data_IF_601447167874
#
_entry.id   IF_601447167874
#
_cell.length_a   1.000
_cell.length_b   1.000
_cell.length_c   1.000
_cell.angle_alpha   90.00
_cell.angle_beta   90.00
_cell.angle_gamma   90.00
#
_symmetry.space_group_name_H-M   'P 1'
#
loop_
_entity.id
_entity.type
_entity.pdbx_description
1 polymer ?
#
# COMPACT_ATOMS: atom_id res chain seq x y z
N UNK A 1 -15.91 11.44 17.94
CA UNK A 1 -14.56 11.26 17.22
C UNK A 1 -13.97 12.69 17.77
N UNK A 2 -12.39 12.54 18.01
CA UNK A 2 -11.74 14.10 18.84
C UNK A 2 -12.20 14.84 17.00
N UNK A 3 -12.22 16.05 17.48
CA UNK A 3 -12.23 17.20 16.25
C UNK A 3 -10.79 17.67 16.34
N UNK A 4 -10.31 16.96 14.65
CA UNK A 4 -9.22 17.49 13.79
C UNK A 4 -9.80 18.74 13.53
N UNK A 5 -10.13 19.48 14.08
CA UNK A 5 -10.42 21.13 13.13
C UNK A 5 -9.66 22.00 13.26
N UNK A 6 -7.95 22.27 13.98
CA UNK A 6 -7.36 22.81 13.78
C UNK A 6 -6.30 23.45 12.36
N UNK A 7 -6.41 22.28 11.20
CA UNK A 7 -5.65 22.36 10.53
C UNK A 7 -4.50 22.01 10.63
N UNK A 8 -3.98 21.96 11.66
CA UNK A 8 -2.50 21.87 11.75
C UNK A 8 -2.21 20.50 12.30
N UNK A 9 -1.16 20.42 11.14
CA UNK A 9 -0.33 19.34 10.87
C UNK A 9 0.40 18.71 12.24
N UNK A 10 -0.25 17.68 12.37
CA UNK A 10 0.49 17.04 14.03
C UNK A 10 1.40 16.29 14.06
N UNK A 11 2.41 16.57 14.53
CA UNK A 11 3.65 16.16 14.75
C UNK A 11 3.35 14.81 15.50
N UNK A 12 4.59 13.33 15.34
CA UNK A 12 4.73 12.45 15.52
C UNK A 12 4.38 12.40 16.98
N UNK A 13 2.82 11.54 17.18
CA UNK A 13 2.28 10.54 18.58
C UNK A 13 2.90 11.65 19.83
N UNK A 14 1.99 12.34 19.70
CA UNK A 14 1.82 12.55 21.10
C UNK A 14 0.27 11.55 21.89
N UNK A 15 0.29 11.37 23.09
CA UNK A 15 -0.14 10.15 23.71
C UNK A 15 -1.70 10.62 23.80
N UNK A 16 -2.51 10.15 23.52
CA UNK A 16 -3.46 9.90 24.05
C UNK A 16 -4.82 9.51 23.45
N UNK A 17 -5.31 8.28 23.33
CA UNK A 17 -6.07 7.06 22.65
C UNK A 17 -6.40 6.07 22.35
N UNK A 18 -5.18 5.46 22.05
CA UNK A 18 -5.56 4.31 20.83
C UNK A 18 -4.03 3.14 21.08
N UNK A 19 -3.53 3.03 21.92
CA UNK A 19 -2.34 2.02 22.60
C UNK A 19 -1.31 2.48 21.76
N UNK A 20 -0.47 1.02 21.32
CA UNK A 20 0.59 1.35 20.45
C UNK A 20 0.08 2.02 19.09
N UNK A 21 1.42 2.36 18.30
CA UNK A 21 0.84 2.71 16.71
C UNK A 21 0.75 0.98 15.97
N UNK A 22 1.28 0.70 16.33
CA UNK A 22 0.63 -0.63 15.19
C UNK A 22 -0.62 -1.05 15.62
N UNK A 23 -1.39 -0.70 16.79
CA UNK A 23 -2.83 -1.00 17.26
C UNK A 23 -3.51 0.14 16.33
N UNK A 24 -3.23 1.24 16.15
CA UNK A 24 -3.73 2.44 15.65
C UNK A 24 -3.89 2.11 14.65
N UNK A 25 -2.57 1.84 13.90
CA UNK A 25 -2.62 1.23 12.26
C UNK A 25 -3.63 0.37 11.70
N UNK A 26 -3.51 -0.71 12.40
CA UNK A 26 -4.38 -2.00 12.43
C UNK A 26 -6.02 -1.57 12.34
N UNK A 27 -6.29 -0.73 13.88
CA UNK A 27 -7.49 -0.09 13.87
C UNK A 27 -7.96 1.02 12.36
N UNK A 28 -7.36 1.86 12.07
CA UNK A 28 -7.10 2.57 11.37
C UNK A 28 -7.45 1.68 10.03
N UNK A 29 -6.92 0.86 9.89
CA UNK A 29 -6.61 -0.12 8.73
C UNK A 29 -8.40 -0.67 8.35
N UNK A 30 -8.95 -1.56 9.26
CA UNK A 30 -9.91 -2.10 9.83
C UNK A 30 -11.38 -1.07 9.30
N UNK A 31 -11.48 0.30 10.45
CA UNK A 31 -12.30 1.48 10.12
C UNK A 31 -12.35 2.13 8.62
N UNK A 32 -11.26 1.86 7.98
CA UNK A 32 -11.04 2.08 6.23
C UNK A 32 -11.97 1.38 5.59
N UNK A 33 -11.45 0.46 6.01
CA UNK A 33 -11.88 -0.66 4.86
C UNK A 33 -13.67 -0.96 5.44
N UNK A 34 -13.95 -0.85 6.60
CA UNK A 34 -15.25 -0.91 6.59
C UNK A 34 -16.01 -0.05 6.41
N UNK A 35 -15.33 1.73 6.37
CA UNK A 35 -16.38 2.63 5.74
C UNK A 35 -16.36 2.25 4.09
N UNK A 36 -15.67 2.16 3.62
CA UNK A 36 -15.02 2.46 2.40
C UNK A 36 -16.44 1.25 1.66
N UNK A 37 -16.53 -0.06 2.16
CA UNK A 37 -17.21 -1.14 1.93
C UNK A 37 -19.09 -0.58 1.94
N UNK A 38 -19.11 -0.39 3.58
CA UNK A 38 -20.53 0.62 3.59
C UNK A 38 -21.07 1.35 2.78
N UNK A 39 -19.92 2.32 2.42
CA UNK A 39 -20.55 3.59 1.50
C UNK A 39 -20.24 3.23 -0.27
N UNK A 40 -19.91 1.70 -0.03
CA UNK A 40 -19.59 0.81 -1.62
C UNK A 40 -19.08 2.12 -2.55
N UNK A 41 -17.70 2.39 -1.99
CA UNK A 41 -16.03 3.33 -2.38
C UNK A 41 -15.26 2.20 -2.07
N UNK A 42 -15.26 1.02 -2.19
CA UNK A 42 -14.36 0.02 -2.63
C UNK A 42 -13.29 0.66 -3.43
N UNK A 43 -12.20 1.05 -3.39
CA UNK A 43 -11.10 1.26 -4.53
C UNK A 43 -10.93 0.23 -5.57
N UNK A 44 -10.94 -0.91 -4.74
CA UNK A 44 -10.72 -2.24 -5.48
C UNK A 44 -11.23 -2.71 -6.65
N UNK A 45 -12.28 -2.13 -7.02
CA UNK A 45 -13.59 -2.57 -7.95
C UNK A 45 -13.47 -1.49 -8.40
N UNK A 46 -12.65 0.03 -8.72
CA UNK A 46 -12.74 0.53 -9.93
C UNK A 46 -12.01 0.43 -10.99
N UNK A 47 -12.07 0.48 -11.86
CA UNK A 47 -11.79 -0.05 -13.18
C UNK A 47 -11.34 0.47 -14.06
N UNK A 48 -11.52 2.30 -13.09
CA UNK A 48 -11.24 3.69 -14.35
C UNK A 48 -9.48 3.37 -13.80
N UNK A 49 -8.83 3.65 -14.77
CA UNK A 49 -7.27 4.03 -14.52
C UNK A 49 -6.62 4.43 -13.24
N UNK A 50 -6.37 3.99 -11.94
CA UNK A 50 -6.14 4.79 -10.89
C UNK A 50 -5.00 4.83 -10.44
N UNK A 51 -4.11 5.80 -10.86
CA UNK A 51 -2.70 6.06 -10.26
C UNK A 51 -2.70 5.28 -9.07
N UNK A 52 -1.44 4.88 -9.21
CA UNK A 52 -0.63 3.67 -7.80
C UNK A 52 -0.17 5.04 -7.14
N UNK A 53 -0.84 5.06 -5.83
CA UNK A 53 -0.43 6.21 -4.35
C UNK A 53 1.35 6.07 -4.74
N UNK A 54 1.40 7.28 -4.54
CA UNK A 54 2.86 7.94 -4.72
C UNK A 54 3.41 9.02 -3.52
N UNK A 55 4.28 9.28 -2.95
CA UNK A 55 4.74 10.51 -2.38
C UNK A 55 5.43 11.26 -3.79
N UNK A 56 4.77 12.35 -3.55
CA UNK A 56 4.65 13.43 -4.50
C UNK A 56 6.10 14.50 -4.65
N UNK A 57 6.99 14.46 -3.33
CA UNK A 57 7.92 15.08 -3.31
C UNK A 57 9.53 14.44 -3.86
N UNK A 58 9.08 12.57 -3.57
CA UNK A 58 10.44 11.94 -4.31
C UNK A 58 9.74 10.93 -4.95
N UNK A 59 8.40 11.16 -5.47
CA UNK A 59 7.75 10.30 -6.32
C UNK A 59 8.02 8.56 -6.24
N UNK A 60 8.49 8.58 -5.10
CA UNK A 60 8.16 6.96 -4.49
C UNK A 60 6.80 6.39 -4.47
N UNK A 61 6.80 4.90 -5.30
CA UNK A 61 5.48 4.83 -5.13
C UNK A 61 5.41 3.62 -3.81
N UNK A 62 4.33 3.80 -3.21
CA UNK A 62 3.79 3.19 -2.34
C UNK A 62 3.55 1.63 -2.05
N UNK A 63 3.50 0.54 -1.23
CA UNK A 63 3.97 -0.68 -1.41
C UNK A 63 3.31 -1.44 -0.23
N UNK A 64 2.60 -2.73 -0.48
CA UNK A 64 2.42 -3.63 0.53
C UNK A 64 0.62 -2.94 1.12
N UNK A 65 0.89 -3.42 2.32
CA UNK A 65 -0.75 -2.91 3.26
C UNK A 65 -0.43 -1.48 2.91
N UNK A 66 0.40 -0.31 2.96
CA UNK A 66 0.49 0.70 2.85
C UNK A 66 0.09 1.52 1.49
N UNK A 67 0.14 0.54 0.53
CA UNK A 67 -0.85 1.02 -0.70
C UNK A 67 -1.82 0.93 -0.29
N UNK A 68 -2.52 -0.05 -0.22
CA UNK A 68 -4.00 -0.67 0.14
C UNK A 68 -4.65 0.56 1.34
N UNK A 69 -4.14 0.45 2.13
CA UNK A 69 -4.00 1.73 3.15
C UNK A 69 -4.58 3.14 2.60
N UNK A 70 -3.48 3.40 1.51
CA UNK A 70 -4.05 4.39 0.96
C UNK A 70 -4.85 4.97 -0.38
N UNK A 71 -5.19 3.69 -0.86
CA UNK A 71 -5.99 3.94 -1.69
C UNK A 71 -7.44 3.89 -1.03
N UNK A 72 -7.88 2.91 0.01
CA UNK A 72 -8.58 2.85 1.21
C UNK A 72 -8.65 4.23 1.83
N UNK A 73 -8.08 5.05 2.07
CA UNK A 73 -7.97 6.24 2.87
C UNK A 73 -8.51 7.54 1.60
N UNK A 74 -7.97 7.17 0.60
CA UNK A 74 -8.41 8.57 -0.59
C UNK A 74 -9.74 8.46 -0.99
N UNK A 75 -10.37 7.17 -1.03
CA UNK A 75 -11.56 6.76 -0.83
C UNK A 75 -12.34 7.48 -0.36
N UNK A 76 -12.10 6.94 1.42
CA UNK A 76 -12.86 7.60 2.66
C UNK A 76 -12.62 9.53 2.63
N UNK A 77 -11.79 9.35 1.99
CA UNK A 77 -11.36 11.33 2.27
C UNK A 77 -12.18 12.05 1.11
N UNK A 78 -12.20 11.21 -0.14
CA UNK A 78 -13.30 12.02 -1.34
C UNK A 78 -12.23 12.35 -2.28
N UNK A 79 -10.95 11.98 -2.17
CA UNK A 79 -9.98 12.80 -2.82
C UNK A 79 -10.17 12.18 -4.38
N UNK A 80 -9.69 13.29 -5.19
CA UNK A 80 -9.95 12.55 -6.42
C UNK A 80 -8.84 12.20 -7.19
N UNK A 81 -7.32 12.30 -6.69
CA UNK A 81 -6.03 11.29 -6.35
C UNK A 81 -5.42 10.90 -5.81
N UNK A 82 -4.18 10.09 -5.63
CA UNK A 82 -3.71 8.77 -4.54
C UNK A 82 -2.00 9.49 -4.50
N UNK A 83 -2.34 10.71 -4.60
CA UNK A 83 -0.82 11.87 -4.35
C UNK A 83 -1.07 12.18 -3.22
N UNK A 84 0.08 11.56 -2.26
CA UNK A 84 0.64 11.94 -0.67
C UNK A 84 1.79 12.69 -0.65
N UNK A 85 1.63 13.22 0.59
CA UNK A 85 3.03 13.84 1.23
C UNK A 85 3.32 13.31 2.98
N UNK A 86 4.27 13.09 3.28
CA UNK A 86 4.43 12.86 4.90
C UNK A 86 4.55 13.97 5.35
N UNK A 87 4.17 14.09 6.59
CA UNK A 87 3.60 14.84 7.58
C UNK A 87 4.58 15.80 7.88
N UNK A 88 5.92 15.23 8.39
CA UNK A 88 7.43 16.03 8.35
C UNK A 88 7.56 16.83 7.61
N UNK A 89 7.62 16.39 6.06
CA UNK A 89 8.31 17.38 4.76
C UNK A 89 6.83 17.86 4.56
N UNK A 90 5.55 17.68 4.83
CA UNK A 90 4.62 18.84 4.91
C UNK A 90 4.92 20.33 6.04
N UNK A 91 5.48 20.19 7.35
CA UNK A 91 5.56 20.72 8.08
C UNK A 91 6.63 21.85 7.68
N UNK A 92 7.93 21.12 7.04
CA UNK A 92 9.41 21.44 7.13
C UNK A 92 8.80 22.64 5.94
N UNK A 93 8.20 22.35 4.88
CA UNK A 93 7.73 23.58 3.99
C UNK A 93 6.67 24.46 4.21
N UNK A 94 6.30 24.38 5.49
CA UNK A 94 5.06 25.18 6.10
C UNK A 94 3.72 25.09 5.48
N UNK A 95 3.11 23.99 4.79
CA UNK A 95 2.04 23.84 4.54
C UNK A 95 0.71 23.78 5.62
N UNK A 96 -0.47 24.40 4.81
CA UNK A 96 -1.80 24.30 5.55
C UNK A 96 -2.70 23.15 5.07
N UNK A 97 -3.59 22.59 5.86
CA UNK A 97 -4.08 21.57 6.00
C UNK A 97 -5.63 22.33 5.23
N UNK A 98 -6.36 22.37 4.54
CA UNK A 98 -7.94 22.89 4.21
C UNK A 98 -9.05 22.62 5.24
N UNK A 99 -9.18 23.34 5.97
CA UNK A 99 -10.22 23.12 7.18
C UNK A 99 -11.57 22.96 7.03
N UNK A 100 -11.95 23.15 5.67
CA UNK A 100 -13.36 22.93 5.21
C UNK A 100 -13.33 21.49 4.86
N UNK A 101 -12.62 20.67 4.63
CA UNK A 101 -11.93 19.57 4.21
C UNK A 101 -11.73 18.38 5.12
N UNK A 102 -11.78 17.09 4.85
CA UNK A 102 -11.90 16.10 5.71
C UNK A 102 -10.03 15.71 6.12
N UNK A 103 -9.76 16.63 7.04
CA UNK A 103 -8.29 16.18 7.45
C UNK A 103 -7.88 15.01 7.91
N UNK A 104 -8.49 13.43 8.08
CA UNK A 104 -8.38 12.53 8.61
C UNK A 104 -6.87 12.57 8.12
N UNK A 105 -5.33 12.16 8.74
CA UNK A 105 -4.21 11.65 8.20
C UNK A 105 -4.29 9.98 7.98
N UNK A 106 -3.39 9.81 7.12
CA UNK A 106 -3.07 8.53 7.34
C UNK A 106 -1.68 8.02 7.45
N UNK A 107 -1.55 7.08 8.86
CA UNK A 107 -0.31 6.02 9.21
C UNK A 107 -0.25 5.28 7.79
N UNK A 108 1.48 5.25 8.05
CA UNK A 108 1.61 4.23 6.99
C UNK A 108 3.02 3.85 8.48
N UNK A 109 3.54 2.34 7.63
CA UNK A 109 4.60 2.12 8.33
C UNK A 109 6.25 1.59 7.77
N UNK A 110 6.87 1.82 8.32
CA UNK A 110 8.22 1.40 7.43
C UNK A 110 8.06 -0.01 7.01
N UNK A 111 9.34 0.50 5.81
CA UNK A 111 9.58 -0.83 4.69
C UNK A 111 9.82 -2.23 5.55
N UNK A 112 9.70 -3.03 5.66
CA UNK A 112 10.22 -4.40 6.36
C UNK A 112 9.11 -5.35 7.23
N UNK A 113 8.25 -4.12 8.02
CA UNK A 113 6.97 -4.69 8.89
C UNK A 113 6.39 -5.48 8.29
N UNK A 114 5.85 -5.13 6.81
CA UNK A 114 4.62 -6.11 6.66
C UNK A 114 5.22 -6.64 5.19
N UNK A 115 6.45 -6.43 4.41
CA UNK A 115 7.45 -6.57 3.48
C UNK A 115 7.82 -8.07 3.32
N UNK A 116 7.23 -8.69 2.11
CA UNK A 116 8.00 -10.15 1.93
C UNK A 116 9.00 -10.40 1.02
N UNK A 117 9.08 -9.09 0.30
CA UNK A 117 9.90 -9.08 -1.47
C UNK A 117 10.11 -7.67 -1.20
N UNK A 118 12.04 -7.58 -1.86
CA UNK A 118 12.68 -6.52 -1.51
C UNK A 118 12.11 -5.37 -2.99
N UNK A 119 12.63 -4.24 -2.01
CA UNK A 119 12.27 -3.13 -2.99
C UNK A 119 12.24 -2.85 -4.70
N UNK A 120 11.05 -3.16 -5.48
CA UNK A 120 11.52 -2.40 -6.90
C UNK A 120 11.95 -0.69 -6.58
N UNK A 121 12.72 -0.94 -7.68
CA UNK A 121 13.54 0.68 -7.53
C UNK A 121 12.20 1.89 -7.15
N UNK A 122 12.52 2.84 -6.55
CA UNK A 122 11.47 4.15 -6.09
C UNK A 122 10.49 3.73 -5.09
N UNK A 123 10.68 2.98 -4.00
CA UNK A 123 9.87 3.14 -2.94
C UNK A 123 9.66 3.87 -1.71
N UNK A 124 9.20 4.07 -1.07
CA UNK A 124 8.43 5.18 -0.16
C UNK A 124 9.10 4.57 1.33
N UNK A 125 10.35 5.24 1.33
CA UNK A 125 10.90 4.25 2.69
C UNK A 125 10.65 5.67 3.87
N UNK A 126 9.80 4.97 4.89
CA UNK A 126 9.43 6.36 6.17
C UNK A 126 11.10 5.97 6.36
N UNK A 127 11.58 7.35 6.95
CA UNK A 127 13.01 7.52 6.46
C UNK A 127 13.91 6.66 7.79
N UNK A 128 14.71 5.57 7.39
CA UNK A 128 15.53 4.81 8.33
C UNK A 128 16.65 5.76 9.05
N UNK A 129 16.86 6.94 8.34
CA UNK A 129 17.74 7.89 8.76
C UNK A 129 17.43 8.45 9.94
N UNK A 130 18.19 7.91 11.56
CA UNK A 130 17.98 8.56 12.78
C UNK A 130 16.99 8.41 13.65
N UNK A 131 15.60 8.19 13.14
CA UNK A 131 14.14 7.88 13.55
C UNK A 131 13.65 6.66 13.96
N UNK A 132 14.11 6.56 15.14
CA UNK A 132 13.21 4.95 15.93
C UNK A 132 11.58 4.57 15.41
N UNK A 133 11.73 5.40 14.40
CA UNK A 133 9.73 5.42 14.23
C UNK A 133 9.82 4.64 13.32
N UNK A 134 8.52 3.62 13.43
CA UNK A 134 8.47 2.30 12.42
C UNK A 134 7.23 2.72 11.92
N UNK A 135 6.78 4.44 11.94
CA UNK A 135 5.37 4.45 11.43
C UNK A 135 5.50 6.57 10.99
N UNK A 136 4.71 6.86 10.27
CA UNK A 136 5.24 7.99 9.77
C UNK A 136 3.70 8.45 9.29
N UNK A 137 3.25 9.61 9.39
CA UNK A 137 1.80 10.03 9.09
C UNK A 137 1.95 10.71 7.96
N UNK A 138 0.94 10.80 6.75
CA UNK A 138 0.66 11.05 5.48
C UNK A 138 -0.59 11.99 5.07
N UNK A 139 -0.66 12.87 4.36
CA UNK A 139 -1.63 13.70 4.18
C UNK A 139 -1.79 13.67 2.38
N UNK A 140 -2.67 13.39 2.34
CA UNK A 140 -3.53 13.43 0.66
C UNK A 140 -3.39 14.88 0.44
N UNK A 141 -2.76 15.41 -0.96
CA UNK A 141 -2.52 16.27 -1.83
C UNK A 141 -3.78 16.88 -1.95
N UNK A 142 -5.11 16.62 -1.88
CA UNK A 142 -6.44 17.32 -2.13
C UNK A 142 -6.51 17.88 -0.55
N UNK A 143 -6.17 17.67 0.17
CA UNK A 143 -6.59 17.87 2.01
C UNK A 143 -5.47 19.07 3.00
N UNK A 144 -4.57 19.55 1.32
CA UNK A 144 -4.12 20.95 2.00
C UNK A 144 -4.72 22.13 1.14
N UNK A 145 -4.44 23.08 2.17
CA UNK A 145 -5.29 24.33 0.82
C UNK A 145 -4.54 24.89 -0.44
N UNK A 146 -5.10 25.43 -1.47
CA UNK A 146 -5.03 25.69 -2.64
C UNK A 146 -3.54 26.70 -2.94
N UNK A 147 -2.98 27.34 -1.45
CA UNK A 147 -1.50 27.61 -1.57
C UNK A 147 -0.82 26.64 -0.89
N UNK A 148 -1.10 25.73 -0.31
CA UNK A 148 0.03 24.90 0.11
C UNK A 148 -0.04 24.08 -1.20
N UNK A 149 -0.77 23.63 -1.91
CA UNK A 149 -0.66 23.23 -3.06
C UNK A 149 -0.36 23.08 -4.30
N UNK A 150 -0.08 24.90 -4.38
CA UNK A 150 0.63 25.43 -5.43
C UNK A 150 1.67 25.11 -4.91
N UNK A 151 2.35 25.40 -3.67
CA UNK A 151 3.76 25.52 -3.19
C UNK A 151 4.15 23.99 -3.36
N UNK A 152 3.27 22.98 -3.34
CA UNK A 152 3.98 21.41 -3.53
C UNK A 152 4.04 21.63 -4.69
N UNK A 153 3.18 21.83 -5.80
CA UNK A 153 3.38 21.51 -6.81
C UNK A 153 4.93 22.57 -7.92
N UNK A 154 5.02 23.67 -7.03
CA UNK A 154 6.50 24.38 -7.86
C UNK A 154 7.34 23.60 -7.13
N UNK A 155 7.74 22.97 -6.11
CA UNK A 155 9.15 22.41 -5.05
C UNK A 155 8.36 21.13 -6.04
N UNK A 156 7.97 20.36 -6.23
CA UNK A 156 7.91 18.89 -6.89
C UNK A 156 8.70 19.30 -8.14
N UNK A 157 8.10 20.21 -8.99
CA UNK A 157 8.54 20.58 -10.05
C UNK A 157 10.16 20.95 -10.28
N UNK A 158 10.55 21.45 -9.24
CA UNK A 158 11.62 21.89 -8.90
C UNK A 158 12.74 20.62 -8.31
N UNK A 159 12.27 19.64 -8.27
CA UNK A 159 12.83 17.87 -7.89
C UNK A 159 12.68 17.21 -8.99
N UNK A 160 12.17 17.95 -10.64
CA UNK A 160 12.44 17.64 -12.11
C UNK A 160 13.02 15.91 -12.09
N UNK A 161 12.00 14.80 -11.98
CA UNK A 161 12.04 13.83 -11.73
C UNK A 161 10.90 12.92 -12.43
N UNK A 162 9.69 13.81 -13.39
CA UNK A 162 8.35 13.28 -13.53
C UNK A 162 8.85 12.90 -15.20
N UNK A 163 9.80 13.05 -15.72
CA UNK A 163 10.45 12.64 -16.81
C UNK A 163 10.93 10.69 -17.18
N UNK A 164 11.36 10.59 -15.98
CA UNK A 164 12.09 9.44 -15.34
C UNK A 164 10.78 8.49 -14.87
N UNK A 165 10.14 8.72 -13.86
CA UNK A 165 9.18 8.21 -13.19
C UNK A 165 7.91 7.74 -14.48
N UNK A 166 7.61 8.16 -14.98
CA UNK A 166 6.89 7.87 -16.07
C UNK A 166 7.43 7.17 -16.90
N UNK A 167 8.61 7.28 -17.59
CA UNK A 167 9.08 6.31 -18.74
C UNK A 167 9.22 4.58 -17.39
N UNK A 168 9.67 4.77 -16.10
CA UNK A 168 9.93 4.29 -15.66
C UNK A 168 8.80 3.16 -15.07
N UNK A 169 7.57 3.86 -14.98
CA UNK A 169 6.04 3.12 -14.95
C UNK A 169 5.65 2.68 -15.84
N UNK A 170 5.97 2.77 -16.72
CA UNK A 170 5.87 2.21 -18.39
C UNK A 170 6.58 1.09 -18.58
N UNK A 171 7.70 0.75 -18.28
CA UNK A 171 8.93 -0.14 -18.34
C UNK A 171 8.32 -1.46 -17.33
N UNK A 172 8.00 -1.10 -15.87
CA UNK A 172 7.56 -2.08 -14.96
C UNK A 172 5.98 -2.16 -15.47
N UNK A 173 5.36 -1.64 -16.04
CA UNK A 173 3.89 -2.47 -16.37
C UNK A 173 4.47 -3.05 -17.90
N UNK A 174 4.97 -2.76 -18.72
CA UNK A 174 5.82 -3.41 -19.85
C UNK A 174 6.27 -5.01 -19.91
N UNK A 175 7.10 -5.09 -18.53
CA UNK A 175 7.73 -6.10 -18.50
C UNK A 175 6.89 -7.34 -17.32
N UNK A 176 5.62 -6.22 -16.62
CA UNK A 176 4.39 -7.10 -16.18
C UNK A 176 3.62 -7.65 -16.96
N UNK A 177 3.76 -7.55 -17.84
CA UNK A 177 3.00 -8.10 -19.38
C UNK A 177 3.29 -9.79 -19.43
N UNK A 178 5.28 -9.80 -19.67
CA UNK A 178 5.47 -10.59 -20.32
C UNK A 178 5.57 -11.33 -19.14
N UNK A 179 5.82 -11.26 -17.66
CA UNK A 179 5.77 -11.71 -16.50
C UNK A 179 5.00 -12.59 -16.82
N UNK A 180 3.58 -12.01 -16.61
CA UNK A 180 2.43 -12.66 -16.13
C UNK A 180 2.32 -13.89 -16.54
N UNK A 181 2.03 -13.72 -18.21
CA UNK A 181 2.36 -15.02 -19.69
C UNK A 181 3.15 -16.03 -18.99
N UNK A 182 4.18 -15.87 -18.90
CA UNK A 182 5.23 -16.99 -18.33
C UNK A 182 5.45 -17.39 -17.36
N UNK A 183 5.36 -16.86 -16.47
CA UNK A 183 4.46 -17.17 -14.93
C UNK A 183 3.43 -18.11 -14.85
N UNK A 184 2.29 -17.39 -15.61
CA UNK A 184 1.42 -18.47 -15.79
C UNK A 184 1.34 -19.72 -17.06
N UNK A 185 2.39 -19.75 -17.66
CA UNK A 185 2.95 -20.85 -18.36
C UNK A 185 4.01 -22.40 -17.57
N UNK A 186 4.54 -21.50 -16.56
CA UNK A 186 5.30 -22.11 -16.00
C UNK A 186 4.86 -23.31 -14.84
N UNK A 187 5.21 -24.63 -14.78
CA UNK A 187 4.37 -25.64 -14.06
C UNK A 187 4.60 -25.70 -12.25
N UNK A 188 6.03 -25.16 -12.31
CA UNK A 188 6.79 -24.70 -10.62
C UNK A 188 5.91 -23.70 -9.86
N UNK A 189 5.62 -22.64 -10.73
CA UNK A 189 5.15 -21.01 -10.79
C UNK A 189 4.27 -21.48 -10.39
N UNK A 190 3.27 -21.93 -10.77
CA UNK A 190 1.58 -22.49 -10.99
C UNK A 190 1.44 -22.91 -9.71
N UNK A 191 2.06 -24.00 -8.94
CA UNK A 191 2.04 -24.92 -7.85
C UNK A 191 2.49 -24.11 -6.70
N UNK A 192 3.94 -23.19 -6.90
CA UNK A 192 3.35 -22.47 -5.88
C UNK A 192 2.48 -21.13 -5.64
N UNK A 193 2.19 -20.58 -6.86
CA UNK A 193 0.63 -19.87 -6.60
C UNK A 193 -0.36 -20.56 -6.10
N UNK A 194 -0.61 -21.72 -6.69
CA UNK A 194 -2.21 -22.73 -5.90
C UNK A 194 -1.78 -22.84 -4.62
N UNK A 195 -0.23 -23.22 -3.99
CA UNK A 195 0.33 -23.29 -2.87
C UNK A 195 -0.25 -22.29 -1.42
N UNK A 196 0.08 -20.61 -2.53
CA UNK A 196 -0.35 -19.62 -1.62
C UNK A 196 -2.03 -19.47 -1.48
N UNK A 197 -2.54 -19.39 -2.64
CA UNK A 197 -3.66 -19.36 -2.50
C UNK A 197 -4.68 -20.53 -1.91
N UNK A 198 -4.12 -22.04 -1.44
CA UNK A 198 -4.34 -22.94 -0.69
C UNK A 198 -3.93 -22.47 1.17
N UNK A 199 -2.98 -21.67 1.02
CA UNK A 199 -2.63 -21.77 2.37
C UNK A 199 -3.39 -20.12 2.75
N UNK A 200 -3.89 -19.45 2.19
CA UNK A 200 -4.79 -18.41 2.61
C UNK A 200 -6.12 -19.09 2.70
N UNK A 201 -6.87 -19.96 1.67
CA UNK A 201 -7.75 -20.26 2.03
C UNK A 201 -7.69 -21.31 3.31
N UNK A 202 -6.68 -22.06 3.73
CA UNK A 202 -6.81 -22.68 4.73
C UNK A 202 -6.44 -21.94 6.37
N UNK A 203 -5.77 -20.72 6.59
CA UNK A 203 -5.44 -19.67 7.58
C UNK A 203 -6.80 -18.75 7.43
N UNK A 204 -7.25 -18.54 6.53
CA UNK A 204 -8.43 -17.49 6.52
C UNK A 204 -9.39 -17.92 5.89
N UNK A 205 -10.56 -19.19 5.97
CA UNK A 205 -11.23 -19.80 5.11
C UNK A 205 -12.52 -18.55 5.05
N UNK A 206 -12.65 -17.53 6.24
CA UNK A 206 -13.93 -16.46 5.87
C UNK A 206 -12.82 -15.32 5.53
N UNK A 207 -12.47 -15.32 4.57
CA UNK A 207 -11.50 -13.88 4.19
C UNK A 207 -11.09 -13.80 3.07
N UNK A 208 -11.95 -14.86 2.31
CA UNK A 208 -11.11 -14.99 0.65
C UNK A 208 -11.77 -13.86 -0.47
N UNK A 209 -13.04 -13.53 -0.03
CA UNK A 209 -13.22 -12.20 -1.10
C UNK A 209 -12.66 -10.89 -1.09
N UNK A 210 -12.44 -10.40 0.40
CA UNK A 210 -11.03 -9.41 0.66
C UNK A 210 -9.53 -9.86 -0.56
N UNK A 211 -9.02 -10.61 -0.03
CA UNK A 211 -8.25 -11.62 -0.78
C UNK A 211 -8.49 -11.43 -2.26
N UNK A 212 -8.98 -11.95 -2.93
CA UNK A 212 -9.50 -12.07 -4.16
C UNK A 212 -9.62 -10.80 -4.54
N UNK A 213 -10.27 -9.62 -4.30
CA UNK A 213 -10.80 -8.64 -4.53
C UNK A 213 -9.13 -7.64 -4.66
N UNK A 214 -8.63 -8.30 -3.62
CA UNK A 214 -7.11 -7.11 -3.68
C UNK A 214 -5.86 -7.60 -4.52
N UNK A 215 -6.35 -8.89 -4.24
CA UNK A 215 -5.28 -9.53 -5.98
C UNK A 215 -5.65 -9.39 -7.28
N UNK A 216 -6.99 -9.42 -7.38
CA UNK A 216 -7.32 -9.06 -8.69
C UNK A 216 -6.97 -7.75 -9.14
N UNK A 217 -6.81 -6.16 -8.23
CA UNK A 217 -6.82 -5.11 -8.12
C UNK A 217 -5.09 -5.19 -8.81
N UNK A 218 -4.63 -5.43 -7.67
CA UNK A 218 -3.07 -5.58 -7.70
C UNK A 218 -2.49 -5.75 -9.10
N UNK A 219 -2.97 -7.20 -9.40
CA UNK A 219 -2.68 -7.57 -10.66
C UNK A 219 -3.10 -6.35 -11.93
N UNK A 220 -4.36 -6.35 -12.11
CA UNK A 220 -4.70 -5.01 -12.99
C UNK A 220 -3.92 -3.85 -12.92
N UNK A 221 -3.77 -3.06 -11.82
CA UNK A 221 -2.36 -1.96 -11.28
C UNK A 221 -1.30 -2.43 -12.14
N UNK A 222 -0.50 -3.33 -12.12
CA UNK A 222 0.55 -3.54 -12.45
C UNK A 222 0.48 -4.17 -13.59
N UNK A 223 -0.04 -4.31 -14.40
CA UNK A 223 -0.61 -4.94 -15.88
C UNK A 223 -1.54 -3.82 -16.57
N UNK A 224 -1.53 -2.70 -15.94
CA UNK A 224 -2.13 -1.43 -16.62
C UNK A 224 -3.49 -1.43 -17.69
N UNK A 225 -3.98 -2.35 -17.04
CA UNK A 225 -5.78 -2.68 -17.32
C UNK A 225 -6.25 -3.95 -16.40
N UNK A 226 -7.41 -3.80 -16.12
CA UNK A 226 -8.19 -5.38 -15.99
C UNK A 226 -8.54 -6.15 -16.98
N UNK A 227 -8.74 -6.19 -18.16
CA UNK A 227 -8.96 -7.12 -19.26
C UNK A 227 -8.26 -8.25 -19.39
N UNK A 228 -7.02 -8.42 -18.58
CA UNK A 228 -6.30 -9.24 -18.45
C UNK A 228 -6.80 -10.78 -17.61
N UNK A 229 -7.66 -10.00 -16.70
CA UNK A 229 -8.37 -11.05 -15.45
C UNK A 229 -9.57 -11.53 -16.36
N UNK A 230 -9.93 -11.27 -16.96
CA UNK A 230 -11.32 -11.53 -17.66
C UNK A 230 -12.69 -11.06 -17.88
N UNK A 231 -13.65 -11.08 -18.33
CA UNK A 231 -14.75 -10.29 -18.21
C UNK A 231 -15.51 -11.21 -16.61
N UNK A 232 -15.09 -12.09 -16.06
CA UNK A 232 -15.09 -12.53 -14.80
C UNK A 232 -15.09 -11.72 -13.58
N UNK A 233 -14.47 -10.57 -13.70
CA UNK A 233 -14.25 -9.52 -12.65
C UNK A 233 -14.64 -7.95 -12.66
N UNK A 234 -14.94 -7.84 -13.97
CA UNK A 234 -15.36 -6.91 -14.95
C UNK A 234 -16.96 -6.23 -15.42
N UNK A 235 -17.58 -7.74 -15.05
CA UNK A 235 -19.11 -7.43 -15.75
C UNK A 235 -19.54 -6.66 -14.22
N UNK A 236 -20.45 -5.72 -14.13
CA UNK A 236 -21.15 -5.44 -13.27
C UNK A 236 -22.29 -6.14 -12.31
N UNK A 237 -22.55 -7.12 -12.65
CA UNK A 237 -23.60 -7.90 -12.25
C UNK A 237 -22.49 -8.81 -11.15
N UNK A 238 -21.22 -8.85 -11.82
CA UNK A 238 -20.18 -10.38 -10.97
C UNK A 238 -19.67 -8.94 -9.68
N UNK A 239 -19.25 -7.84 -10.04
CA UNK A 239 -19.07 -6.89 -9.47
C UNK A 239 -19.61 -6.26 -8.25
N UNK A 240 -20.86 -6.54 -8.39
CA UNK A 240 -22.71 -6.44 -7.44
C UNK A 240 -22.10 -7.50 -6.14
N UNK A 241 -22.28 -8.65 -6.83
CA UNK A 241 -22.05 -9.88 -5.70
C UNK A 241 -20.54 -9.96 -5.15
N UNK A 242 -19.84 -9.54 -5.95
CA UNK A 242 -18.19 -9.56 -5.54
C UNK A 242 -18.15 -8.79 -3.80
N UNK A 243 -18.23 -7.80 -4.30
CA UNK A 243 -19.04 -6.43 -3.28
C UNK A 243 -19.64 -6.60 -2.14
N UNK A 244 -20.81 -7.27 -2.39
CA UNK A 244 -21.91 -7.64 -1.35
C UNK A 244 -20.77 -9.07 -0.79
N UNK A 245 -20.39 -10.05 -0.98
CA UNK A 245 -19.60 -10.52 -0.11
C UNK A 245 -18.65 -10.31 0.35
N UNK A 246 -17.77 -9.33 -0.23
CA UNK A 246 -16.38 -8.72 0.84
C UNK A 246 -17.46 -7.89 1.84
N UNK A 247 -18.28 -7.30 1.33
CA UNK A 247 -18.80 -6.51 2.71
C UNK A 247 -19.53 -7.44 3.57
N UNK A 248 -20.17 -8.24 3.87
CA UNK A 248 -20.58 -9.13 4.76
C UNK A 248 -19.60 -10.13 5.28
N UNK A 249 -18.34 -10.16 4.61
CA UNK A 249 -17.19 -10.93 4.89
C UNK A 249 -16.24 -9.89 6.43
N UNK A 250 -16.42 -8.72 5.86
CA UNK A 250 -15.91 -7.84 6.71
C UNK A 250 -16.53 -7.66 7.70
N UNK A 251 -17.99 -7.32 7.48
CA UNK A 251 -18.88 -7.10 8.73
C UNK A 251 -18.65 -8.02 9.77
N UNK A 252 -18.75 -9.34 8.91
CA UNK A 252 -18.67 -10.66 10.09
C UNK A 252 -16.95 -10.61 10.70
N UNK A 253 -15.92 -10.09 9.73
CA UNK A 253 -14.54 -10.47 10.54
C UNK A 253 -14.32 -9.32 11.76
N UNK A 254 -15.27 -8.14 11.47
CA UNK A 254 -15.31 -7.32 12.75
C UNK A 254 -15.79 -7.39 13.85
N UNK A 255 -16.87 -8.06 13.65
CA UNK A 255 -17.79 -8.77 14.82
C UNK A 255 -17.06 -9.68 15.43
N UNK A 256 -16.40 -10.79 14.94
CA UNK A 256 -15.54 -11.69 15.28
C UNK A 256 -14.02 -11.36 15.73
N UNK A 257 -13.99 -10.18 15.56
CA UNK A 257 -12.64 -9.21 16.20
C UNK A 257 -13.12 -8.57 17.66
N UNK A 258 -14.37 -8.35 17.77
CA UNK A 258 -14.79 -7.70 19.04
C UNK A 258 -14.97 -8.67 19.46
N UNK A 259 -15.43 -9.34 19.41
CA UNK A 259 -15.48 -10.66 20.04
C UNK A 259 -14.69 -11.80 20.67
N UNK A 260 -13.22 -11.11 20.54
CA UNK A 260 -12.00 -11.77 20.60
C UNK A 260 -12.16 -12.93 19.77
N UNK A 261 -12.77 -13.52 18.93
CA UNK A 261 -12.36 -14.73 17.93
C UNK A 261 -11.68 -14.69 16.53
N UNK A 262 -11.25 -13.63 16.13
CA UNK A 262 -10.47 -13.38 15.14
C UNK A 262 -9.32 -12.46 16.00
N UNK A 263 -8.20 -12.56 15.41
CA UNK A 263 -6.92 -11.47 15.19
C UNK A 263 -7.23 -10.40 15.37
N UNK A 264 -7.29 -8.74 15.56
CA UNK A 264 -7.20 -7.78 15.12
C UNK A 264 -6.28 -7.29 13.61
N UNK A 265 -5.49 -8.23 13.27
CA UNK A 265 -5.04 -8.34 12.33
C UNK A 265 -5.10 -8.85 11.06
N UNK A 266 -6.31 -9.80 11.07
CA UNK A 266 -6.80 -10.99 10.16
C UNK A 266 -7.27 -10.02 8.86
N UNK A 267 -8.01 -9.00 9.10
CA UNK A 267 -8.50 -8.43 7.54
C UNK A 267 -7.30 -8.05 6.84
N UNK A 268 -6.25 -7.06 7.53
CA UNK A 268 -5.40 -6.65 7.08
C UNK A 268 -4.18 -7.84 6.55
N UNK A 269 -3.80 -8.79 7.05
CA UNK A 269 -3.43 -9.65 7.03
C UNK A 269 -3.65 -10.86 6.04
N UNK A 270 -4.96 -11.00 5.32
CA UNK A 270 -5.82 -11.17 4.52
C UNK A 270 -5.65 -10.74 3.31
N UNK A 271 -5.97 -9.13 3.07
CA UNK A 271 -5.47 -7.87 1.92
C UNK A 271 -4.05 -8.32 2.04
N UNK A 272 -2.76 -8.07 2.66
CA UNK A 272 -1.79 -8.30 2.60
C UNK A 272 -1.29 -9.53 1.55
N UNK A 273 -1.96 -10.32 2.00
CA UNK A 273 -1.41 -11.97 1.42
C UNK A 273 -2.20 -12.16 -0.14
N UNK A 274 -3.11 -10.92 -0.52
CA UNK A 274 -3.66 -11.05 -1.80
C UNK A 274 -2.62 -9.90 -2.76
N UNK A 275 -1.80 -9.37 -1.90
CA UNK A 275 -1.30 -8.40 -2.60
C UNK A 275 0.21 -9.40 -2.72
N UNK A 276 1.15 -10.26 -1.88
CA UNK A 276 2.10 -11.13 -1.93
C UNK A 276 1.58 -12.02 -3.20
N UNK A 277 0.75 -12.50 -3.46
CA UNK A 277 0.14 -13.34 -4.31
C UNK A 277 0.54 -12.59 -5.83
N UNK A 278 -0.37 -11.40 -5.89
CA UNK A 278 0.07 -10.27 -7.12
C UNK A 278 1.11 -10.16 -7.45
N UNK A 279 1.88 -10.12 -6.32
CA UNK A 279 3.55 -9.74 -6.32
C UNK A 279 3.80 -10.79 -7.12
N UNK A 280 3.77 -11.96 -6.10
CA UNK A 280 4.99 -13.15 -6.97
C UNK A 280 4.15 -13.65 -8.33
N UNK A 281 3.08 -13.58 -9.07
CA UNK A 281 2.30 -13.52 -10.48
C UNK A 281 3.50 -12.62 -11.43
N UNK A 282 3.38 -11.64 -10.81
CA UNK A 282 3.99 -10.21 -11.79
C UNK A 282 5.51 -10.59 -11.81
N UNK A 283 6.16 -10.62 -11.00
CA UNK A 283 7.63 -10.70 -10.56
C UNK A 283 8.52 -11.83 -11.62
N UNK A 284 9.64 -11.10 -12.40
CA UNK A 284 10.67 -11.87 -13.41
C UNK A 284 10.95 -13.08 -12.49
N UNK A 285 11.35 -12.92 -11.02
CA UNK A 285 12.29 -14.23 -10.45
C UNK A 285 11.12 -14.40 -9.52
N UNK A 286 10.99 -16.10 -9.92
CA UNK A 286 9.92 -16.81 -8.99
C UNK A 286 10.76 -17.88 -8.53
N UNK A 287 11.41 -17.78 -8.08
CA UNK A 287 12.49 -19.19 -7.68
C UNK A 287 12.56 -17.92 -6.47
N UNK A 288 11.97 -17.71 -5.18
CA UNK A 288 12.67 -17.42 -3.99
C UNK A 288 13.78 -17.70 -3.42
N UNK A 289 14.86 -18.95 -4.04
CA UNK A 289 15.91 -19.45 -3.94
C UNK A 289 16.79 -18.31 -4.48
N UNK A 290 16.69 -17.70 -6.30
CA UNK A 290 17.58 -16.65 -6.79
C UNK A 290 17.40 -15.62 -6.52
N UNK A 291 16.07 -15.50 -5.76
CA UNK A 291 15.82 -13.78 -5.47
C UNK A 291 16.77 -13.95 -3.74
N UNK A 292 16.88 -14.79 -3.26
CA UNK A 292 17.54 -14.92 -1.79
C UNK A 292 18.69 -14.87 -1.75
N UNK A 293 19.60 -15.38 -2.73
CA UNK A 293 21.33 -15.61 -3.26
C UNK A 293 21.48 -13.82 -3.83
N UNK A 294 20.18 -13.23 -5.03
CA UNK A 294 20.31 -11.87 -4.95
C UNK A 294 20.42 -11.16 -3.62
N UNK A 295 19.22 -11.40 -3.04
CA UNK A 295 19.31 -10.60 -1.75
C UNK A 295 20.58 -10.57 -0.85
N UNK A 296 21.50 -11.93 -0.63
CA UNK A 296 22.49 -12.02 0.14
C UNK A 296 23.78 -11.47 -0.78
N UNK A 297 23.81 -11.51 -1.72
CA UNK A 297 24.60 -10.70 -2.92
C UNK A 297 24.90 -8.81 -2.75
N UNK A 298 23.33 -8.37 -2.52
CA UNK A 298 23.29 -7.51 -2.47
C UNK A 298 23.60 -6.98 -1.29
N UNK A 299 22.89 -7.47 -0.16
CA UNK A 299 23.56 -7.51 1.13
C UNK A 299 24.75 -7.64 1.87
N UNK A 300 25.67 -8.38 1.01
CA UNK A 300 26.84 -8.60 1.04
C UNK A 300 27.80 -7.11 0.45
N UNK A 301 27.13 -6.49 -0.77
CA UNK A 301 27.77 -5.61 -1.36
C UNK A 301 27.52 -3.95 -0.62
N UNK A 302 26.23 -3.94 0.24
CA UNK A 302 25.71 -3.14 0.70
C UNK A 302 26.54 -2.40 1.97
N UNK A 303 27.37 -4.12 3.03
CA UNK A 303 27.91 -3.91 3.97
C UNK A 303 29.26 -4.11 4.53
N UNK A 304 29.70 -3.14 3.41
CA UNK A 304 30.86 -2.73 3.09
C UNK A 304 31.71 -1.47 3.33
N UNK A 305 30.62 -1.26 4.73
CA UNK A 305 31.42 -0.03 5.62
C UNK A 305 31.12 -0.54 7.05
N UNK A 306 32.00 -1.45 7.03
CA UNK A 306 32.20 -1.70 9.24
C UNK A 306 33.69 -2.23 9.01
N UNK A 307 34.71 -1.97 8.38
CA UNK A 307 35.81 -2.36 8.85
C UNK A 307 36.85 -0.79 8.93
N UNK A 308 37.02 0.06 9.42
CA UNK A 308 38.09 1.20 9.88
C UNK A 308 37.73 1.60 11.35
N UNK A 309 38.36 1.75 11.51
CA UNK A 309 39.37 2.33 12.86
C UNK A 309 39.46 0.60 13.80
N UNK A 310 40.91 0.48 13.84
CA UNK A 310 42.00 1.00 13.87
C UNK A 310 42.95 0.35 15.01
N UNK A 311 44.17 -0.06 14.27
CA UNK A 311 45.75 0.13 15.69
C UNK A 311 46.81 -0.09 14.57
N UNK A 312 46.83 1.88 14.61
CA UNK A 312 48.82 2.10 14.58
C UNK A 312 48.78 1.84 15.80
N UNK A 313 49.91 1.20 15.74
CA UNK A 313 51.66 1.36 17.36
C UNK A 313 52.35 1.42 15.61
#
# INVERSE_FOLDING_TARGET
MPSLMDGSIKTVWEPYKYGSPEDYYITQFNSLLQECSSKDILPFFDHTKKDIPENMLNRSIMKDINKVAAELHSASTGAGGNTYIFGKDALELNLSLDTTKNIRPLLVCADGKYSSIQPILHEMKVAESGAKTKYQFMYNLEQFDERSQKILKKVAKEYNQEKETNKIKNEIQKDAKEFYKDNCKNPDNRKKMTNLLQQNREENKNLLSSFEAVMIHNLAQKHGGFEIIGDKYIKPENEIVAKMKMREEIDSSLKAIADNKLKPDALMRSVFKGQETANLIMSKDVSYDRQHEKHETIKAKTNTHKLEYGYGR
#
